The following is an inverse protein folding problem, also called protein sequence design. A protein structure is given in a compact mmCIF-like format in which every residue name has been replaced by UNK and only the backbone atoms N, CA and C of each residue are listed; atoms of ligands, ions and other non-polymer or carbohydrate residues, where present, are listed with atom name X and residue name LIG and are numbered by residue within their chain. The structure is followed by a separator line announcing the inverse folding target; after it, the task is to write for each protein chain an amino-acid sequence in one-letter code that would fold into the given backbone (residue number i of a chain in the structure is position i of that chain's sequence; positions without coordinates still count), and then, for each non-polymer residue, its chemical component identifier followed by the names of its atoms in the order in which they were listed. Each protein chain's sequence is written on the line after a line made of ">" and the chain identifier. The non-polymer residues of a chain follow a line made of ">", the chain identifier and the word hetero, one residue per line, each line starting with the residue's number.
data_IF_025516098119
#
_entry.id   IF_025516098119
#
_cell.length_a   1.000
_cell.length_b   1.000
_cell.length_c   1.000
_cell.angle_alpha   90.00
_cell.angle_beta   90.00
_cell.angle_gamma   90.00
#
_symmetry.space_group_name_H-M   'P 1'
#
loop_
_entity.id
_entity.type
_entity.pdbx_description
1 polymer ?
#
# COMPACT_ATOMS: atom_id res chain seq x y z
N UNK A 1 1.98 1.27 -33.91
CA UNK A 1 1.77 -0.01 -34.16
C UNK A 1 0.30 -0.91 -33.08
N UNK A 2 -1.02 -0.95 -33.61
CA UNK A 2 -2.03 -1.53 -32.45
C UNK A 2 -2.31 -2.69 -32.43
N UNK A 3 -2.64 -3.14 -30.94
CA UNK A 3 -2.84 -4.55 -31.09
C UNK A 3 -4.30 -4.49 -31.38
N UNK A 4 -5.36 -5.62 -31.95
CA UNK A 4 -6.10 -5.98 -32.41
C UNK A 4 -7.44 -6.13 -31.26
N UNK A 5 -6.70 -6.68 -30.30
CA UNK A 5 -7.27 -7.65 -29.36
C UNK A 5 -7.83 -6.31 -28.19
N UNK A 6 -6.47 -5.60 -27.64
CA UNK A 6 -6.80 -4.36 -26.79
C UNK A 6 -6.60 -3.09 -27.14
N UNK A 7 -6.58 -2.88 -28.35
CA UNK A 7 -7.04 -1.90 -28.84
C UNK A 7 -5.24 -0.84 -28.66
N UNK A 8 -4.74 -1.67 -27.97
CA UNK A 8 -3.88 -0.12 -27.23
C UNK A 8 -2.33 -0.04 -28.33
N UNK A 9 -2.35 1.26 -28.70
CA UNK A 9 -1.26 1.68 -29.05
C UNK A 9 0.23 1.98 -28.92
N UNK A 10 1.23 1.25 -29.38
CA UNK A 10 2.63 1.58 -28.80
C UNK A 10 3.71 1.81 -29.79
N UNK A 11 5.03 2.65 -29.41
CA UNK A 11 5.90 2.46 -30.49
C UNK A 11 7.49 1.53 -30.62
N UNK A 12 7.13 0.65 -31.36
CA UNK A 12 7.71 -0.34 -31.81
C UNK A 12 9.45 -0.21 -31.44
N UNK A 13 10.15 0.96 -31.16
CA UNK A 13 11.06 1.45 -31.17
C UNK A 13 11.68 1.50 -29.14
N UNK A 14 10.48 1.19 -29.26
CA UNK A 14 11.22 1.95 -27.12
C UNK A 14 9.76 0.90 -26.61
N UNK A 15 8.75 0.79 -27.16
CA UNK A 15 7.84 -0.08 -26.47
C UNK A 15 7.54 0.52 -25.28
N UNK A 16 7.31 1.89 -25.53
CA UNK A 16 5.95 2.37 -24.47
C UNK A 16 5.16 2.95 -25.27
N UNK A 17 3.84 3.03 -24.67
CA UNK A 17 2.44 4.07 -25.06
C UNK A 17 2.89 4.88 -26.44
N UNK A 18 2.12 4.94 -27.65
CA UNK A 18 2.15 5.88 -28.54
C UNK A 18 2.31 7.19 -28.07
N UNK A 19 3.54 7.89 -28.97
CA UNK A 19 3.69 9.12 -28.19
C UNK A 19 3.90 10.32 -29.56
N UNK A 20 2.78 10.86 -29.92
CA UNK A 20 2.84 11.61 -30.95
C UNK A 20 3.70 13.25 -30.58
N UNK A 21 4.32 13.65 -31.62
CA UNK A 21 5.50 14.91 -31.37
C UNK A 21 6.17 14.86 -30.46
N UNK A 22 6.83 13.40 -30.26
CA UNK A 22 8.34 13.64 -29.31
C UNK A 22 8.76 11.95 -30.35
N UNK A 23 10.00 12.75 -29.93
CA UNK A 23 11.19 11.31 -29.99
C UNK A 23 10.87 10.20 -29.21
N UNK A 24 11.94 9.03 -29.06
CA UNK A 24 11.61 8.31 -28.44
C UNK A 24 12.95 8.84 -26.63
N UNK A 25 13.78 9.39 -27.17
CA UNK A 25 14.50 9.85 -26.52
C UNK A 25 13.75 10.92 -25.47
N UNK A 26 12.94 11.85 -25.87
CA UNK A 26 12.62 13.03 -25.20
C UNK A 26 11.05 12.41 -24.40
N UNK A 27 10.57 11.31 -24.67
CA UNK A 27 9.87 10.59 -24.34
C UNK A 27 10.21 9.77 -23.34
N UNK A 28 11.55 8.81 -23.46
CA UNK A 28 12.17 8.32 -22.24
C UNK A 28 12.64 9.31 -20.85
N UNK A 29 13.15 10.49 -21.43
CA UNK A 29 13.53 11.86 -20.61
C UNK A 29 12.29 12.62 -19.62
N UNK A 30 11.21 12.42 -20.24
CA UNK A 30 9.95 12.90 -19.43
C UNK A 30 9.40 11.83 -18.59
N UNK A 31 9.88 10.34 -18.78
CA UNK A 31 9.07 9.55 -17.90
C UNK A 31 10.29 9.50 -16.56
N UNK A 32 11.41 9.79 -17.20
CA UNK A 32 12.69 10.10 -15.66
C UNK A 32 11.95 11.25 -15.03
N UNK A 33 12.15 12.03 -15.69
CA UNK A 33 11.75 13.75 -14.91
C UNK A 33 10.41 13.53 -14.34
N UNK A 34 9.33 12.95 -14.53
CA UNK A 34 7.89 12.66 -13.55
C UNK A 34 8.38 11.79 -12.59
N UNK A 35 9.04 10.79 -12.80
CA UNK A 35 9.30 9.96 -11.46
C UNK A 35 10.76 10.65 -10.73
N UNK A 36 11.16 11.64 -11.09
CA UNK A 36 12.24 12.09 -10.48
C UNK A 36 11.57 12.93 -9.37
N UNK A 37 10.58 13.89 -10.23
CA UNK A 37 9.68 14.88 -9.42
C UNK A 37 8.66 13.88 -8.57
N UNK A 38 7.64 13.13 -8.81
CA UNK A 38 6.90 12.27 -8.09
C UNK A 38 7.60 11.90 -6.51
N UNK A 39 8.93 11.52 -6.88
CA UNK A 39 9.50 11.03 -5.24
C UNK A 39 10.59 12.22 -4.60
N UNK A 40 10.42 13.54 -5.30
CA UNK A 40 11.07 14.60 -4.37
C UNK A 40 10.07 14.85 -3.39
N UNK A 41 10.59 15.25 -2.43
CA UNK A 41 9.65 14.97 -0.97
C UNK A 41 10.10 17.30 -0.80
N UNK A 42 8.53 17.70 -1.33
CA UNK A 42 8.61 18.95 -0.65
C UNK A 42 7.56 19.06 0.80
N UNK A 43 8.03 20.27 1.87
CA UNK A 43 7.24 20.45 2.79
C UNK A 43 7.04 19.21 3.50
N UNK A 44 7.91 17.96 3.78
CA UNK A 44 8.03 16.56 4.37
C UNK A 44 7.49 15.96 3.77
N UNK A 45 6.42 16.06 2.36
CA UNK A 45 5.77 15.65 1.46
C UNK A 45 6.00 14.51 0.37
N UNK A 46 5.97 13.37 -0.14
CA UNK A 46 5.88 13.72 -1.69
C UNK A 46 5.50 13.87 -2.80
N UNK A 47 5.52 14.60 -3.50
CA UNK A 47 5.01 15.38 -4.92
C UNK A 47 3.60 14.98 -5.29
N UNK A 48 4.04 13.85 -5.45
CA UNK A 48 3.07 12.55 -5.76
C UNK A 48 3.24 11.21 -5.57
N UNK A 49 2.09 10.24 -5.01
CA UNK A 49 1.81 8.97 -4.36
C UNK A 49 1.43 8.02 -5.54
N UNK A 50 2.04 7.06 -6.03
CA UNK A 50 1.72 6.02 -6.32
C UNK A 50 0.47 5.12 -5.87
N UNK A 51 -0.36 4.30 -6.68
CA UNK A 51 -1.54 3.66 -6.35
C UNK A 51 -1.05 2.58 -6.01
N UNK A 52 -1.57 1.72 -4.71
CA UNK A 52 -0.57 0.57 -4.83
C UNK A 52 -1.51 -0.53 -5.95
N UNK A 53 -2.62 -0.44 -6.16
CA UNK A 53 -2.90 -1.14 -7.65
C UNK A 53 -3.00 -1.22 -8.69
N UNK A 54 -3.25 -0.19 -9.14
CA UNK A 54 -2.73 0.48 -10.39
C UNK A 54 -1.34 0.97 -11.33
N UNK A 55 -0.65 1.59 -9.91
CA UNK A 55 0.73 2.10 -9.90
C UNK A 55 0.96 3.36 -10.69
N UNK A 56 -0.53 3.95 -11.28
CA UNK A 56 -0.40 5.69 -11.56
C UNK A 56 0.61 6.47 -9.96
N UNK A 57 0.71 7.73 -10.94
CA UNK A 57 0.94 8.80 -9.87
C UNK A 57 -0.36 9.55 -9.52
N UNK A 58 -0.58 9.73 -8.30
CA UNK A 58 -1.80 10.41 -7.49
C UNK A 58 -1.10 11.64 -6.93
N UNK A 59 -1.24 12.81 -7.39
CA UNK A 59 -0.78 13.86 -6.45
C UNK A 59 -1.92 14.45 -5.29
N UNK A 60 -1.54 15.09 -4.20
CA UNK A 60 -2.68 15.03 -3.03
C UNK A 60 -3.15 16.35 -3.61
N UNK A 61 -4.32 16.88 -3.41
CA UNK A 61 -4.01 19.04 -3.81
C UNK A 61 -4.72 19.05 -1.77
N UNK A 62 -5.24 18.69 -1.01
CA UNK A 62 -5.49 18.97 0.41
C UNK A 62 -5.80 18.07 1.63
N UNK A 63 -5.14 18.31 2.71
CA UNK A 63 -5.71 17.83 3.93
C UNK A 63 -5.77 16.77 4.53
N UNK A 64 -5.99 15.70 3.67
CA UNK A 64 -6.02 14.56 4.38
C UNK A 64 -5.37 13.25 3.41
N UNK A 65 -4.93 12.54 4.54
CA UNK A 65 -4.29 11.07 4.12
C UNK A 65 -4.56 9.63 3.33
N UNK A 66 -5.98 9.97 3.40
CA UNK A 66 -6.84 8.89 3.44
C UNK A 66 -7.13 9.09 1.88
N UNK A 67 -6.97 8.74 0.92
CA UNK A 67 -6.82 8.68 -0.73
C UNK A 67 -8.10 7.96 -1.22
N UNK A 68 -8.58 8.02 -2.19
CA UNK A 68 -9.36 7.32 -2.90
C UNK A 68 -8.68 7.42 -4.42
N UNK A 69 -8.19 6.23 -5.18
CA UNK A 69 -7.51 6.21 -6.67
C UNK A 69 -9.25 6.06 -7.67
N UNK A 70 -8.58 7.45 -8.23
CA UNK A 70 -10.18 7.53 -9.19
C UNK A 70 -9.96 6.21 -10.56
N UNK A 71 -9.48 5.71 -10.87
CA UNK A 71 -9.04 5.11 -12.44
C UNK A 71 -9.25 3.74 -11.48
N UNK A 72 -9.42 3.23 -10.10
CA UNK A 72 -9.23 1.68 -9.90
C UNK A 72 -10.17 1.69 -8.55
N UNK A 73 -10.61 2.88 -7.90
CA UNK A 73 -11.23 3.12 -6.80
C UNK A 73 -10.61 2.41 -5.59
N UNK A 74 -9.50 2.34 -5.25
CA UNK A 74 -8.63 1.70 -4.36
C UNK A 74 -8.33 3.00 -3.51
N UNK A 75 -9.02 2.90 -2.39
CA UNK A 75 -8.55 3.50 -0.71
C UNK A 75 -7.18 3.06 -0.46
N UNK A 76 -6.29 4.34 0.02
CA UNK A 76 -4.88 3.97 -0.14
C UNK A 76 -4.25 5.19 0.79
N UNK A 77 -3.32 5.22 2.16
CA UNK A 77 -2.74 5.88 2.47
C UNK A 77 -2.18 7.07 2.06
N UNK A 78 -2.16 7.94 1.27
CA UNK A 78 -0.82 8.97 0.75
C UNK A 78 0.54 8.81 1.00
N UNK A 79 0.59 9.09 2.67
CA UNK A 79 1.80 8.96 3.34
C UNK A 79 2.48 7.95 3.18
N UNK A 80 2.45 6.97 3.60
CA UNK A 80 2.84 5.47 3.02
C UNK A 80 3.02 4.85 2.07
N UNK A 81 1.63 4.68 1.34
CA UNK A 81 1.46 4.57 0.05
C UNK A 81 1.12 3.50 0.37
N UNK A 82 0.52 2.48 1.01
CA UNK A 82 -0.23 1.15 1.66
C UNK A 82 -1.84 1.32 1.04
N UNK A 83 -2.70 0.33 0.72
CA UNK A 83 -3.88 0.24 0.96
C UNK A 83 -4.33 0.04 2.43
N UNK A 84 -6.01 1.13 2.31
CA UNK A 84 -6.26 0.47 3.35
C UNK A 84 -6.92 -0.82 3.15
N UNK A 85 -6.70 -1.63 4.22
CA UNK A 85 -7.12 -3.03 5.06
C UNK A 85 -8.38 -2.40 6.43
N UNK A 86 -9.52 -2.84 5.90
CA UNK A 86 -9.79 -3.37 7.43
C UNK A 86 -9.99 -4.69 7.61
N UNK A 87 -8.85 -5.09 8.50
CA UNK A 87 -9.23 -6.47 9.23
C UNK A 87 -9.83 -6.33 10.57
N UNK A 88 -11.09 -7.04 11.12
CA UNK A 88 -11.78 -7.40 12.19
C UNK A 88 -10.51 -7.31 13.58
N UNK A 89 -9.30 -7.96 13.46
CA UNK A 89 -8.67 -8.78 14.07
C UNK A 89 -6.98 -7.84 14.05
N UNK A 90 -6.88 -7.81 13.06
CA UNK A 90 -5.54 -7.10 12.44
C UNK A 90 -5.54 -5.26 12.66
N UNK A 91 -6.66 -4.79 13.19
CA UNK A 91 -6.82 -2.91 13.29
C UNK A 91 -6.65 -2.65 12.12
N UNK A 92 -7.09 -0.77 11.98
CA UNK A 92 -6.72 -0.41 11.35
C UNK A 92 -5.71 0.38 10.71
N UNK A 93 -5.19 1.29 9.84
CA UNK A 93 -4.16 1.94 9.05
C UNK A 93 -3.90 3.29 10.25
N UNK A 94 -4.83 3.58 10.68
CA UNK A 94 -4.37 4.76 11.38
C UNK A 94 -3.96 3.98 13.22
N UNK A 95 -4.41 2.97 13.52
CA UNK A 95 -3.31 2.45 15.04
C UNK A 95 -2.41 2.62 14.66
N UNK A 96 -1.27 2.60 15.80
CA UNK A 96 0.23 2.90 15.80
C UNK A 96 0.59 1.24 16.05
N UNK A 97 -0.16 0.82 16.81
CA UNK A 97 0.30 -1.02 17.43
C UNK A 97 -0.07 -1.64 16.01
N UNK A 98 -1.44 -1.19 15.49
CA UNK A 98 -1.70 -2.31 13.95
C UNK A 98 -0.51 -2.52 12.84
N UNK A 99 -0.78 -4.07 12.86
CA UNK A 99 0.53 -4.65 11.80
C UNK A 99 0.71 -3.79 10.56
N UNK A 100 -0.56 -3.20 9.78
CA UNK A 100 -0.80 -3.13 8.83
C UNK A 100 -1.11 -1.05 9.16
N UNK A 101 -0.76 -0.89 10.21
CA UNK A 101 -1.13 0.69 10.49
C UNK A 101 -0.11 1.29 9.78
N UNK A 102 -0.23 2.65 9.84
CA UNK A 102 1.05 3.73 8.65
C UNK A 102 2.59 3.48 9.09
N UNK A 103 3.22 3.50 8.78
CA UNK A 103 4.47 3.08 8.77
C UNK A 103 5.39 4.37 8.78
N UNK A 104 5.05 5.61 8.91
CA UNK A 104 5.20 7.00 9.26
C UNK A 104 4.40 7.51 10.29
N UNK A 105 3.83 6.73 10.98
CA UNK A 105 2.57 7.38 12.45
C UNK A 105 3.59 6.81 13.64
N UNK A 106 4.08 5.30 13.88
CA UNK A 106 4.63 4.83 15.26
C UNK A 106 6.44 5.17 14.65
N UNK A 107 7.29 5.29 15.62
CA UNK A 107 8.23 5.09 15.45
C UNK A 107 9.25 5.24 13.77
N UNK A 108 8.79 6.33 13.71
CA UNK A 108 9.07 6.57 11.80
C UNK A 108 10.89 6.15 11.79
N UNK A 109 11.55 7.08 12.52
CA UNK A 109 12.95 6.85 12.74
C UNK A 109 13.66 5.25 12.86
N UNK A 110 12.46 4.35 13.75
CA UNK A 110 12.93 3.08 14.34
C UNK A 110 12.25 1.81 13.33
N UNK A 111 12.66 1.40 12.40
CA UNK A 111 11.72 0.68 11.18
C UNK A 111 12.07 -0.68 11.99
N UNK A 112 12.74 -1.25 12.58
CA UNK A 112 13.59 -2.43 13.21
C UNK A 112 12.06 -2.55 14.98
N UNK A 113 12.27 -1.35 15.46
CA UNK A 113 11.38 -1.21 16.86
C UNK A 113 10.01 -1.42 16.52
N UNK A 114 9.93 -0.53 15.58
CA UNK A 114 7.80 -0.82 14.95
C UNK A 114 7.59 -1.90 14.53
N UNK A 115 8.23 -2.99 13.70
CA UNK A 115 8.31 -3.84 13.27
C UNK A 115 8.05 -5.31 14.73
N UNK A 116 8.81 -5.16 15.32
CA UNK A 116 9.43 -5.63 16.43
C UNK A 116 7.77 -5.73 17.46
N UNK A 117 7.85 -4.27 18.06
CA UNK A 117 6.32 -4.19 18.81
C UNK A 117 5.17 -4.61 18.20
N UNK A 118 5.22 -4.46 16.67
CA UNK A 118 3.67 -4.81 15.79
C UNK A 118 4.12 -6.37 15.78
N UNK A 119 4.84 -7.02 15.82
CA UNK A 119 5.03 -8.36 15.56
C UNK A 119 4.89 -9.10 17.24
N UNK A 120 5.09 -8.34 17.98
CA UNK A 120 5.25 -9.19 19.45
C UNK A 120 3.37 -9.02 19.68
N UNK A 121 2.74 -8.06 19.55
CA UNK A 121 1.40 -7.61 19.77
C UNK A 121 0.65 -8.78 19.08
N UNK A 122 0.62 -9.09 17.61
CA UNK A 122 0.51 -9.48 16.84
C UNK A 122 0.60 -11.68 17.95
N UNK A 123 1.88 -11.38 17.98
CA UNK A 123 1.68 -12.79 18.58
C UNK A 123 1.39 -13.63 20.01
N UNK A 124 0.86 -12.20 20.33
CA UNK A 124 -0.02 -12.41 21.81
C UNK A 124 -1.39 -12.39 21.53
N UNK A 125 -1.72 -11.58 20.61
CA UNK A 125 -3.26 -12.07 20.13
C UNK A 125 -3.52 -13.22 19.49
N UNK A 126 -2.19 -13.84 18.65
CA UNK A 126 -2.63 -15.41 18.25
C UNK A 126 -2.73 -16.65 19.10
N UNK A 127 -1.68 -16.16 20.43
CA UNK A 127 -1.59 -16.90 21.01
C UNK A 127 -3.07 -16.83 22.65
N UNK A 128 -3.93 -15.75 22.28
CA UNK A 128 -4.86 -15.63 23.03
C UNK A 128 -5.85 -15.89 21.78
N UNK A 129 -5.77 -16.21 20.76
CA UNK A 129 -6.89 -17.12 19.79
C UNK A 129 -6.94 -17.93 20.11
N UNK A 130 -5.50 -18.84 19.78
CA UNK A 130 -5.75 -19.79 20.14
C UNK A 130 -6.11 -20.96 21.31
N UNK A 131 -5.79 -19.68 22.44
CA UNK A 131 -6.14 -20.18 23.95
C UNK A 131 -8.12 -20.41 23.64
N UNK A 132 -8.67 -19.12 22.97
CA UNK A 132 -9.62 -19.06 23.50
C UNK A 132 -10.54 -20.51 22.26
N UNK A 133 -10.06 -20.68 21.02
CA UNK A 133 -10.38 -21.35 20.50
C UNK A 133 -9.89 -23.38 21.18
N UNK A 134 -9.20 -23.21 21.98
CA UNK A 134 -8.70 -24.53 23.11
C UNK A 134 -10.28 -24.53 24.19
N UNK A 135 -10.13 -23.53 24.71
CA UNK A 135 -11.30 -23.26 25.84
C UNK A 135 -12.99 -23.56 24.87
N UNK A 136 -12.89 -23.52 23.66
CA UNK A 136 -14.56 -23.82 23.33
C UNK A 136 -14.35 -25.00 22.43
N UNK A 137 -12.86 -26.40 22.70
CA UNK A 137 -13.27 -27.12 22.39
C UNK A 137 -13.26 -28.02 22.81
N UNK A 138 -12.68 -27.38 24.16
CA UNK A 138 -12.65 -28.25 25.83
C UNK A 138 -14.54 -28.42 25.54
N UNK A 139 -15.05 -27.30 25.79
CA UNK A 139 -15.95 -26.90 26.10
C UNK A 139 -17.44 -27.99 25.26
N UNK A 140 -16.89 -27.73 23.98
CA UNK A 140 -17.68 -28.39 22.92
C UNK A 140 -17.12 -29.91 23.05
N UNK A 141 -16.52 -30.41 23.38
CA UNK A 141 -16.06 -31.68 23.62
C UNK A 141 -15.52 -32.08 24.94
N UNK A 142 -16.50 -33.38 25.49
CA UNK A 142 -16.90 -33.53 26.78
C UNK A 142 -16.11 -34.96 26.53
N UNK A 143 -14.45 -34.62 26.86
CA UNK A 143 -13.68 -35.57 27.16
C UNK A 143 -12.91 -35.49 28.02
N UNK A 144 -13.38 -36.55 29.70
CA UNK A 144 -12.96 -36.31 30.80
C UNK A 144 -11.18 -37.14 30.32
N UNK A 145 -10.33 -36.12 31.02
CA UNK A 145 -9.30 -37.16 30.85
C UNK A 145 -8.95 -37.99 32.64
N UNK A 146 -9.07 -39.32 32.42
CA UNK A 146 -8.53 -39.93 33.19
C UNK A 146 -6.80 -40.21 33.01
#
# INVERSE_FOLDING_TARGET
>A
IQCPSCQFVWCFKCHSPWHEGVNCKEYKKGDKLLRHWANEIEHGQRNAQKCPKCKIHIQRTEGCDHMTCSQCNTNFCYRCGERYRQLRFFGDHTSNLSIFGCKYRYLPERPHLRRLVRGSVCGEWINALHRQLHEEVIEAGGVSVF
#
